data_IF_309277871331
#
_entry.id   IF_309277871331
#
_cell.length_a   1.000
_cell.length_b   1.000
_cell.length_c   1.000
_cell.angle_alpha   90.00
_cell.angle_beta   90.00
_cell.angle_gamma   90.00
#
_symmetry.space_group_name_H-M   'P 1'
#
loop_
_entity.id
_entity.type
_entity.pdbx_description
1 polymer ?
#
# COMPACT_ATOMS: atom_id res chain seq x y z
N UNK A 1 49.09 41.33 20.59
CA UNK A 1 47.80 40.30 20.82
C UNK A 1 46.64 40.61 19.96
N UNK A 2 46.58 40.21 19.51
CA UNK A 2 45.40 39.76 18.37
C UNK A 2 44.34 39.50 18.79
N UNK A 3 43.65 39.02 19.39
CA UNK A 3 42.24 38.80 19.88
C UNK A 3 41.02 38.60 19.02
N UNK A 4 40.85 37.97 18.39
CA UNK A 4 39.60 36.92 18.18
C UNK A 4 38.11 37.31 18.14
N UNK A 5 38.43 38.46 17.73
CA UNK A 5 36.56 38.53 17.37
C UNK A 5 36.07 38.31 16.34
N UNK A 6 36.79 37.90 15.36
CA UNK A 6 35.69 37.60 14.29
C UNK A 6 35.38 36.33 14.41
N UNK A 7 36.04 35.07 15.08
CA UNK A 7 35.39 33.78 15.58
C UNK A 7 33.53 33.69 15.70
N UNK A 8 33.46 34.41 17.01
CA UNK A 8 32.33 34.54 17.63
C UNK A 8 31.13 34.81 17.28
N UNK A 9 31.02 36.04 16.24
CA UNK A 9 30.24 36.06 15.31
C UNK A 9 29.76 34.91 14.12
N UNK A 10 30.80 34.34 14.28
CA UNK A 10 30.31 33.20 12.80
C UNK A 10 29.79 32.04 13.83
N UNK A 11 30.26 31.89 15.20
CA UNK A 11 29.60 30.79 15.79
C UNK A 11 28.18 31.15 16.07
N UNK A 12 28.07 32.98 16.57
CA UNK A 12 26.65 32.68 17.12
C UNK A 12 25.54 33.10 15.84
N UNK A 13 26.00 33.03 14.84
CA UNK A 13 25.46 32.98 13.43
C UNK A 13 24.68 31.51 13.42
N UNK A 14 26.13 30.42 13.67
CA UNK A 14 25.17 29.36 13.08
C UNK A 14 24.59 28.42 14.19
N UNK A 15 24.47 29.26 15.64
CA UNK A 15 24.09 28.75 16.86
C UNK A 15 22.62 29.11 16.19
N UNK A 16 21.98 30.07 16.03
CA UNK A 16 20.95 30.57 15.89
C UNK A 16 20.18 30.13 14.96
N UNK A 17 21.02 29.32 13.79
CA UNK A 17 20.48 28.79 12.74
C UNK A 17 20.31 27.22 13.16
N UNK A 18 20.64 26.94 13.87
CA UNK A 18 20.03 25.51 14.76
C UNK A 18 18.96 25.69 15.49
N UNK A 19 18.30 26.56 16.38
CA UNK A 19 17.88 27.18 17.12
C UNK A 19 16.45 27.06 16.23
N UNK A 20 16.23 27.34 15.06
CA UNK A 20 15.09 27.71 13.79
C UNK A 20 14.34 26.36 13.45
N UNK A 21 15.36 25.21 12.82
CA UNK A 21 15.07 23.73 12.88
C UNK A 21 14.15 23.15 13.39
N UNK A 22 14.44 23.33 14.86
CA UNK A 22 13.70 22.60 15.83
C UNK A 22 12.33 22.99 16.05
N UNK A 23 11.33 24.03 15.54
CA UNK A 23 9.91 24.08 16.29
C UNK A 23 9.02 23.76 15.01
N UNK A 24 9.33 23.29 13.92
CA UNK A 24 8.57 22.76 12.81
C UNK A 24 8.04 21.23 13.18
N UNK A 25 6.89 21.80 14.16
CA UNK A 25 5.84 20.75 14.70
C UNK A 25 4.85 20.11 13.36
N UNK A 26 5.72 19.68 12.78
CA UNK A 26 4.00 18.95 11.42
C UNK A 26 3.21 18.24 12.21
N UNK A 27 2.08 18.46 12.76
CA UNK A 27 1.21 17.35 13.34
C UNK A 27 0.68 17.41 12.31
N UNK A 28 0.47 15.73 12.01
CA UNK A 28 -0.48 14.98 10.70
C UNK A 28 -2.05 15.37 11.17
N UNK A 29 -2.25 16.35 9.70
CA UNK A 29 -3.77 16.76 9.96
C UNK A 29 -4.67 15.25 9.19
N UNK A 30 -4.95 14.53 9.65
CA UNK A 30 -6.20 13.65 9.12
C UNK A 30 -7.40 14.25 9.05
N UNK A 31 -7.62 14.09 7.39
CA UNK A 31 -8.69 14.57 7.35
C UNK A 31 -9.34 13.09 7.34
N UNK A 32 -10.32 13.01 8.49
CA UNK A 32 -10.78 11.86 8.22
C UNK A 32 -12.35 12.12 7.35
N UNK A 33 -12.57 10.99 6.83
CA UNK A 33 -13.98 11.90 5.51
C UNK A 33 -15.05 11.18 6.73
N UNK A 34 -15.60 12.08 7.03
CA UNK A 34 -16.95 11.91 7.42
C UNK A 34 -18.08 11.22 6.37
N UNK A 35 -17.80 10.14 6.38
CA UNK A 35 -19.04 9.24 5.32
C UNK A 35 -20.21 9.47 5.88
N UNK A 36 -20.96 10.23 5.60
CA UNK A 36 -22.65 10.09 5.79
C UNK A 36 -23.48 9.76 5.07
N UNK A 37 -23.78 8.28 6.03
CA UNK A 37 -24.34 7.23 5.51
C UNK A 37 -25.17 7.02 6.39
N UNK A 38 -26.61 6.66 5.73
CA UNK A 38 -27.84 6.35 6.55
C UNK A 38 -27.64 4.91 6.90
N UNK A 39 -28.06 4.52 7.69
CA UNK A 39 -27.63 3.01 8.20
C UNK A 39 -28.29 1.86 7.77
N UNK A 40 -29.04 1.90 6.71
CA UNK A 40 -30.33 1.51 5.98
C UNK A 40 -29.45 0.45 4.86
N UNK A 41 -29.23 -0.93 5.11
CA UNK A 41 -28.92 -2.15 4.44
C UNK A 41 -27.50 -2.19 3.83
N UNK A 42 -26.55 -2.88 4.52
CA UNK A 42 -25.61 -3.75 3.66
C UNK A 42 -26.14 -4.74 2.86
N UNK A 43 -26.46 -4.77 1.94
CA UNK A 43 -27.08 -5.96 0.95
C UNK A 43 -25.52 -6.09 0.65
N UNK A 44 -24.86 -7.67 1.19
CA UNK A 44 -23.76 -8.07 0.45
C UNK A 44 -24.15 -8.67 -1.28
N UNK A 45 -24.36 -8.09 -2.20
CA UNK A 45 -24.78 -8.20 -3.32
C UNK A 45 -23.57 -9.05 -3.91
N UNK A 46 -24.26 -10.69 -3.94
CA UNK A 46 -23.18 -11.50 -4.82
C UNK A 46 -22.71 -10.97 -5.72
N UNK A 47 -21.48 -11.69 -6.42
CA UNK A 47 -20.69 -11.41 -7.84
C UNK A 47 -21.35 -10.88 -8.67
N UNK A 48 -21.24 -9.40 -9.19
CA UNK A 48 -21.92 -8.95 -10.45
C UNK A 48 -23.02 -7.73 -9.72
N UNK A 49 -22.52 -6.89 -9.41
CA UNK A 49 -23.34 -5.60 -9.44
C UNK A 49 -22.70 -4.65 -10.38
N UNK A 50 -23.29 -4.53 -11.51
CA UNK A 50 -22.95 -3.49 -12.27
C UNK A 50 -22.69 -1.92 -12.06
N UNK A 51 -22.03 -1.71 -12.95
CA UNK A 51 -21.44 -0.17 -13.36
C UNK A 51 -20.41 0.51 -13.11
N UNK A 52 -19.36 -0.01 -12.17
CA UNK A 52 -18.10 0.03 -12.22
C UNK A 52 -17.51 -0.73 -13.40
N UNK A 53 -16.11 -0.07 -13.80
CA UNK A 53 -15.22 -1.05 -14.50
C UNK A 53 -14.76 -1.76 -13.77
N UNK A 54 -15.48 -3.30 -13.72
CA UNK A 54 -14.88 -4.32 -13.05
C UNK A 54 -13.44 -4.51 -13.89
N UNK A 55 -12.41 -4.64 -13.38
CA UNK A 55 -11.15 -5.14 -13.99
C UNK A 55 -10.93 -6.43 -14.42
N UNK A 56 -11.66 -7.29 -15.09
CA UNK A 56 -11.37 -8.55 -15.24
C UNK A 56 -10.32 -8.83 -15.56
N UNK A 57 -9.22 -9.67 -15.11
CA UNK A 57 -7.93 -9.82 -15.64
C UNK A 57 -7.65 -11.30 -16.35
N UNK A 58 -9.17 -11.89 -16.74
CA UNK A 58 -9.14 -13.26 -17.29
C UNK A 58 -8.44 -14.57 -16.37
N UNK A 59 -8.50 -14.43 -15.55
CA UNK A 59 -8.45 -15.37 -13.89
C UNK A 59 -8.92 -15.70 -13.60
N UNK A 60 -9.20 -17.01 -12.81
CA UNK A 60 -9.61 -17.17 -11.73
C UNK A 60 -8.67 -18.08 -10.51
N UNK A 61 -8.61 -17.06 -9.34
CA UNK A 61 -7.73 -17.41 -8.42
C UNK A 61 -8.37 -17.93 -6.74
N UNK A 62 -7.30 -18.53 -6.34
CA UNK A 62 -7.94 -19.27 -5.03
C UNK A 62 -6.72 -18.40 -3.75
N UNK A 63 -7.02 -18.82 -2.63
CA UNK A 63 -5.65 -18.25 -1.54
C UNK A 63 -4.87 -19.13 -1.49
N UNK A 64 -3.28 -18.96 -1.66
CA UNK A 64 -2.54 -19.77 -1.51
C UNK A 64 -2.39 -20.85 -0.18
N UNK A 65 -3.13 -22.09 -0.33
CA UNK A 65 -3.37 -22.62 0.72
C UNK A 65 -1.79 -23.59 0.84
N UNK A 66 -1.96 -24.37 2.01
CA UNK A 66 -0.80 -25.89 2.28
C UNK A 66 -1.66 -27.24 1.85
N UNK A 67 -1.17 -27.39 0.86
CA UNK A 67 -1.88 -28.58 0.50
C UNK A 67 -0.87 -29.76 1.80
N UNK A 68 -0.41 -29.60 2.34
CA UNK A 68 0.37 -30.67 2.83
C UNK A 68 -0.08 -30.82 4.51
N UNK A 69 -0.57 -31.51 5.66
CA UNK A 69 -0.38 -31.91 6.63
C UNK A 69 0.49 -31.46 7.55
N UNK A 70 1.78 -31.38 6.80
CA UNK A 70 3.46 -31.34 7.25
C UNK A 70 3.74 -29.99 7.37
N UNK A 71 3.34 -29.18 6.12
CA UNK A 71 3.87 -27.91 5.58
C UNK A 71 2.87 -26.77 6.44
N UNK A 72 3.36 -26.08 7.42
CA UNK A 72 2.29 -25.27 8.27
C UNK A 72 3.38 -23.73 7.71
N UNK A 73 4.00 -23.45 6.78
CA UNK A 73 3.99 -22.43 6.57
C UNK A 73 3.62 -22.41 4.83
N UNK A 74 1.96 -21.43 5.02
CA UNK A 74 1.77 -21.24 3.87
C UNK A 74 2.74 -19.98 3.65
N UNK A 75 3.15 -19.42 2.17
CA UNK A 75 3.41 -18.48 1.74
C UNK A 75 1.93 -17.22 1.15
N UNK A 76 2.08 -16.39 1.54
CA UNK A 76 1.01 -15.35 1.26
C UNK A 76 0.69 -14.78 -0.27
N UNK A 77 -0.32 -14.81 -0.45
CA UNK A 77 -0.76 -14.60 -1.67
C UNK A 77 -1.92 -15.29 -2.14
N UNK A 78 -2.47 -15.21 -3.50
CA UNK A 78 -3.32 -16.31 -4.30
C UNK A 78 -2.77 -17.19 -5.50
N UNK A 79 -3.30 -18.44 -5.55
CA UNK A 79 -2.90 -19.46 -6.75
C UNK A 79 -4.22 -19.52 -7.70
N UNK A 80 -3.38 -19.27 -8.74
CA UNK A 80 -4.20 -19.14 -10.09
C UNK A 80 -4.73 -20.81 -10.03
N UNK A 81 -5.82 -20.51 -10.28
CA UNK A 81 -6.51 -22.15 -10.76
C UNK A 81 -7.03 -21.96 -12.34
N UNK A 82 -6.88 -21.05 -12.69
CA UNK A 82 -7.58 -21.05 -14.55
C UNK A 82 -7.32 -19.92 -15.30
N UNK A 83 -7.20 -19.89 -16.32
CA UNK A 83 -6.69 -18.51 -17.13
C UNK A 83 -7.69 -18.44 -18.53
N UNK A 84 -8.63 -17.57 -18.70
CA UNK A 84 -9.09 -17.33 -19.70
C UNK A 84 -8.25 -17.92 -21.39
N UNK A 85 -8.25 -18.33 -22.14
CA UNK A 85 -7.62 -18.29 -23.67
C UNK A 85 -8.02 -17.23 -23.93
N UNK A 86 -6.69 -16.61 -24.77
CA UNK A 86 -6.55 -14.99 -25.19
C UNK A 86 -6.74 -13.72 -24.47
N UNK A 87 -6.91 -13.92 -22.98
CA UNK A 87 -7.78 -13.40 -21.97
C UNK A 87 -6.33 -12.39 -21.78
N UNK A 88 -6.29 -10.94 -21.07
CA UNK A 88 -5.14 -10.37 -20.41
C UNK A 88 -4.20 -10.79 -19.80
N UNK A 89 -4.20 -12.21 -18.74
CA UNK A 89 -3.67 -13.10 -17.75
C UNK A 89 -2.83 -13.99 -19.06
N UNK A 90 -3.70 -14.60 -20.05
CA UNK A 90 -3.12 -15.41 -21.18
C UNK A 90 -1.82 -15.08 -21.84
N UNK A 91 -2.13 -13.78 -22.21
CA UNK A 91 -0.97 -12.71 -22.81
C UNK A 91 0.14 -12.00 -22.07
N UNK A 92 -0.36 -12.23 -20.73
CA UNK A 92 0.91 -11.91 -19.87
C UNK A 92 1.69 -13.07 -19.70
N UNK A 93 1.45 -14.22 -20.00
CA UNK A 93 1.99 -15.53 -19.91
C UNK A 93 1.66 -16.35 -18.55
N UNK A 94 0.78 -16.06 -17.42
CA UNK A 94 0.22 -16.28 -16.54
C UNK A 94 -0.70 -17.47 -16.83
N UNK A 95 -0.13 -18.74 -15.70
CA UNK A 95 -0.89 -20.20 -16.33
C UNK A 95 -1.04 -20.68 -14.88
N UNK A 96 -2.38 -21.43 -14.78
CA UNK A 96 -2.48 -21.88 -13.84
C UNK A 96 -1.27 -22.62 -13.29
N UNK A 97 -1.30 -22.55 -11.68
CA UNK A 97 -0.44 -22.94 -10.63
C UNK A 97 0.54 -22.05 -10.54
N UNK A 98 0.69 -20.51 -10.73
CA UNK A 98 1.03 -19.88 -10.62
C UNK A 98 0.99 -19.29 -9.41
N UNK A 99 1.50 -18.88 -8.42
CA UNK A 99 1.40 -17.75 -7.13
C UNK A 99 1.48 -16.83 -7.48
N UNK A 100 0.51 -15.37 -7.20
CA UNK A 100 0.72 -14.01 -7.29
C UNK A 100 0.85 -13.82 -6.18
N UNK A 101 2.20 -12.58 -5.56
CA UNK A 101 2.50 -12.05 -4.40
C UNK A 101 2.27 -10.72 -4.44
N UNK A 102 2.48 -10.18 -3.40
CA UNK A 102 2.15 -8.42 -3.34
C UNK A 102 3.25 -7.98 -2.90
#
# INVERSE_FOLDING_TARGET
MRFNRGKSAFLSGWMSLLLLSACVSTEPRELVPTISQSPEQIVLAGDGGASEPEVDFGLTATVNESDSLTNISVLPGIRVRSVSNGGPADRAGIRAGDVILS
#
